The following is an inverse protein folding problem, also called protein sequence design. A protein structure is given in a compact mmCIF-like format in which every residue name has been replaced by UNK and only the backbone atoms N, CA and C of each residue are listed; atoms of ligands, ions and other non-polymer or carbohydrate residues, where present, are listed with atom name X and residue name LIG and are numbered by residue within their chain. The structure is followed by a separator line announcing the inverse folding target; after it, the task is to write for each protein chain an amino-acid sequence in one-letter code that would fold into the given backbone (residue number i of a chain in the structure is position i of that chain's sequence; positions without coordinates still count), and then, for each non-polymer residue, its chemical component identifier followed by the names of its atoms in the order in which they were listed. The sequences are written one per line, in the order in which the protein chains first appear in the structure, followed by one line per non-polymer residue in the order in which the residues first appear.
data_IF_881911398849
#
_entry.id   IF_881911398849
#
_cell.length_a   1.000
_cell.length_b   1.000
_cell.length_c   1.000
_cell.angle_alpha   90.00
_cell.angle_beta   90.00
_cell.angle_gamma   90.00
#
_symmetry.space_group_name_H-M   'P 1'
#
loop_
_entity.id
_entity.type
_entity.pdbx_description
1 polymer ?
#
# COMPACT_ATOMS: atom_id res chain seq x y z
N UNK A 1 12.69 14.92 3.99
CA UNK A 1 12.37 16.04 2.69
C UNK A 1 12.98 15.59 1.47
N UNK A 2 12.67 15.60 0.33
CA UNK A 2 13.32 15.45 -0.87
C UNK A 2 13.18 16.39 -1.90
N UNK A 3 14.04 17.31 -2.14
CA UNK A 3 13.51 17.97 -3.50
C UNK A 3 14.04 17.75 -5.04
N UNK A 4 12.84 17.65 -5.37
CA UNK A 4 13.11 17.26 -7.11
C UNK A 4 12.94 18.06 -7.92
N UNK A 5 14.27 18.91 -8.54
CA UNK A 5 13.82 19.30 -10.03
C UNK A 5 14.30 19.05 -11.23
N UNK A 6 13.25 18.94 -12.09
CA UNK A 6 13.91 18.54 -13.28
C UNK A 6 13.67 19.10 -14.66
N UNK A 7 15.21 19.52 -15.09
CA UNK A 7 15.15 20.10 -15.70
C UNK A 7 14.51 20.48 -16.88
N UNK A 8 14.39 19.40 -17.55
CA UNK A 8 14.03 19.24 -18.87
C UNK A 8 12.24 19.36 -19.30
N UNK A 9 11.89 19.02 -18.23
CA UNK A 9 9.73 19.39 -17.86
C UNK A 9 9.70 20.52 -17.38
N UNK A 10 10.53 21.34 -16.84
CA UNK A 10 10.90 22.93 -15.92
C UNK A 10 9.34 22.65 -14.84
N UNK A 11 9.97 21.40 -14.12
CA UNK A 11 9.08 20.89 -12.95
C UNK A 11 9.83 21.02 -11.76
N UNK A 12 9.59 21.76 -11.02
CA UNK A 12 9.45 22.03 -9.86
C UNK A 12 9.26 21.70 -8.54
N UNK A 13 8.56 20.76 -8.51
CA UNK A 13 8.42 20.21 -7.27
C UNK A 13 9.01 19.20 -5.97
N UNK A 14 8.21 20.14 -4.40
CA UNK A 14 8.95 19.52 -3.44
C UNK A 14 7.94 18.64 -2.78
N UNK A 15 8.79 17.28 -2.73
CA UNK A 15 8.09 16.25 -2.26
C UNK A 15 8.30 15.81 -0.64
N UNK A 16 7.34 16.15 0.08
CA UNK A 16 6.97 15.80 1.55
C UNK A 16 6.87 14.84 2.24
N UNK A 17 7.43 13.95 3.01
CA UNK A 17 6.89 12.62 3.37
C UNK A 17 7.19 13.16 5.11
N UNK A 18 6.43 12.38 5.80
CA UNK A 18 6.39 12.36 7.42
C UNK A 18 5.69 11.37 8.09
N UNK A 19 6.86 10.65 8.82
CA UNK A 19 5.89 9.87 9.55
C UNK A 19 6.28 9.27 11.12
N UNK A 20 5.41 8.96 11.54
CA UNK A 20 5.40 8.19 12.93
C UNK A 20 4.74 6.86 13.67
N UNK A 21 5.63 6.42 14.12
CA UNK A 21 5.31 4.99 14.33
C UNK A 21 5.27 4.59 16.08
N UNK A 22 4.30 4.15 16.33
CA UNK A 22 4.54 3.01 17.48
C UNK A 22 4.45 1.88 17.42
N UNK A 23 5.37 1.01 18.43
CA UNK A 23 5.18 -0.53 18.19
C UNK A 23 5.03 -0.50 19.75
N UNK A 24 4.60 -1.71 20.52
CA UNK A 24 3.51 -2.52 21.60
C UNK A 24 4.04 -3.79 21.12
N UNK A 25 4.49 -4.32 22.47
CA UNK A 25 4.66 -5.96 22.40
C UNK A 25 4.24 -6.11 23.61
N UNK A 26 3.65 -7.44 23.87
CA UNK A 26 3.07 -7.49 25.37
C UNK A 26 3.08 -8.86 25.22
N UNK A 27 3.65 -9.75 26.51
CA UNK A 27 3.92 -11.45 26.48
C UNK A 27 3.50 -11.50 27.92
N UNK A 28 2.69 -12.57 27.90
CA UNK A 28 2.12 -13.12 29.59
C UNK A 28 2.06 -14.53 29.44
N UNK A 29 3.04 -14.89 30.26
CA UNK A 29 3.46 -15.89 30.97
C UNK A 29 3.97 -17.10 29.45
N UNK A 30 4.82 -16.25 28.86
CA UNK A 30 5.23 -17.13 27.74
C UNK A 30 4.20 -17.88 26.82
N UNK A 31 2.99 -17.45 26.70
CA UNK A 31 2.31 -18.24 25.90
C UNK A 31 1.03 -16.98 25.27
N UNK A 32 0.58 -16.26 25.48
CA UNK A 32 -0.06 -15.34 25.46
C UNK A 32 0.94 -13.92 24.54
N UNK A 33 0.91 -13.80 23.20
CA UNK A 33 1.76 -12.40 23.39
C UNK A 33 0.42 -11.97 22.08
N UNK A 34 0.96 -10.39 22.58
CA UNK A 34 -0.06 -9.66 21.45
C UNK A 34 0.58 -8.22 20.93
N UNK A 35 0.89 -7.89 19.93
CA UNK A 35 1.74 -7.00 19.09
C UNK A 35 0.39 -6.00 18.32
N UNK A 36 1.22 -4.76 18.38
CA UNK A 36 0.70 -3.69 18.20
C UNK A 36 1.62 -2.86 17.30
N UNK A 37 1.37 -2.38 16.20
CA UNK A 37 1.79 -1.22 15.40
C UNK A 37 1.13 -0.42 14.83
N UNK A 38 1.41 0.85 15.07
CA UNK A 38 0.45 2.29 13.94
C UNK A 38 1.57 2.90 13.48
N UNK A 39 1.46 2.76 12.22
CA UNK A 39 1.82 4.16 11.30
C UNK A 39 0.95 4.99 10.75
N UNK A 40 1.42 6.29 11.37
CA UNK A 40 0.79 7.72 10.47
C UNK A 40 1.84 7.85 10.02
N UNK A 41 1.11 8.22 8.27
CA UNK A 41 2.09 8.84 7.19
C UNK A 41 1.61 9.95 6.64
N UNK A 42 2.23 10.97 6.15
CA UNK A 42 1.31 12.02 5.22
C UNK A 42 2.94 12.08 4.28
N UNK A 43 1.71 12.51 2.92
CA UNK A 43 2.37 12.61 1.76
C UNK A 43 1.75 13.97 1.42
N UNK A 44 2.43 15.10 0.81
CA UNK A 44 2.16 16.20 0.11
C UNK A 44 1.59 15.71 -1.58
N UNK A 45 1.73 14.63 -2.10
CA UNK A 45 1.63 14.13 -3.37
C UNK A 45 0.17 14.17 -3.23
N UNK A 46 -0.73 14.45 -2.45
CA UNK A 46 -2.18 14.44 -2.37
C UNK A 46 -2.84 15.29 -1.73
N UNK A 47 -4.00 15.84 -2.39
CA UNK A 47 -4.55 17.03 -2.23
C UNK A 47 -4.85 17.12 -0.63
N UNK A 48 -4.92 18.74 0.24
CA UNK A 48 -4.86 19.16 1.34
C UNK A 48 -6.53 17.98 1.97
N UNK A 49 -6.34 17.84 2.91
CA UNK A 49 -7.13 16.95 3.51
C UNK A 49 -7.20 15.60 3.26
N UNK A 50 -6.54 15.07 2.51
CA UNK A 50 -5.87 13.23 1.98
C UNK A 50 -4.50 12.98 2.46
N UNK A 51 -3.93 14.16 3.22
CA UNK A 51 -2.87 13.65 3.12
C UNK A 51 -1.99 12.75 4.17
N UNK A 52 -2.81 12.36 5.35
CA UNK A 52 -2.70 11.50 6.37
C UNK A 52 -2.87 10.52 5.97
N UNK A 53 -2.76 9.58 6.38
CA UNK A 53 -3.13 7.79 6.51
C UNK A 53 -2.28 6.78 7.57
N UNK A 54 -3.10 6.34 8.62
CA UNK A 54 -2.96 5.38 9.67
C UNK A 54 -3.32 4.02 9.00
N UNK A 55 -2.04 3.05 9.45
CA UNK A 55 -1.71 2.12 8.90
C UNK A 55 -1.85 1.37 10.45
N UNK A 56 -2.83 0.55 10.94
CA UNK A 56 -2.61 -0.49 12.16
C UNK A 56 -2.67 -1.26 11.44
N UNK A 57 -1.48 -2.14 12.37
CA UNK A 57 -1.48 -3.56 13.14
C UNK A 57 -1.67 -4.58 13.93
N UNK A 58 -2.47 -5.58 13.85
CA UNK A 58 -1.93 -6.22 15.24
C UNK A 58 -2.31 -7.37 14.77
N UNK A 59 -0.91 -7.83 16.30
CA UNK A 59 -0.82 -9.38 16.02
C UNK A 59 -0.94 -10.03 17.21
N UNK A 60 -1.40 -11.74 17.17
CA UNK A 60 -1.93 -11.98 18.42
C UNK A 60 -1.23 -13.79 18.35
N UNK A 61 -0.60 -13.98 19.16
CA UNK A 61 -0.04 -15.65 18.91
C UNK A 61 -0.06 -16.14 20.38
N UNK A 62 -0.60 -17.49 20.30
CA UNK A 62 -0.60 -18.44 21.68
C UNK A 62 0.31 -19.01 21.53
N UNK A 63 1.00 -19.99 22.31
CA UNK A 63 2.14 -21.05 22.52
C UNK A 63 0.83 -21.96 23.16
N UNK A 64 0.54 -22.69 22.55
CA UNK A 64 -0.79 -23.65 22.89
C UNK A 64 0.45 -24.67 24.12
N UNK A 65 1.20 -25.37 23.41
CA UNK A 65 2.15 -26.07 24.13
C UNK A 65 2.41 -25.57 25.35
N UNK A 66 2.68 -24.58 26.21
CA UNK A 66 2.94 -24.39 27.40
C UNK A 66 1.97 -24.44 28.29
N UNK A 67 0.98 -24.55 28.14
CA UNK A 67 -0.47 -24.81 28.39
C UNK A 67 -0.25 -26.02 29.42
N UNK A 68 -1.34 -26.20 30.99
CA UNK A 68 -1.05 -27.20 31.62
C UNK A 68 -1.49 -28.26 30.60
N UNK A 69 -2.67 -28.42 29.91
CA UNK A 69 -3.33 -29.37 29.38
C UNK A 69 -2.19 -29.72 28.35
N UNK A 70 -1.88 -29.24 27.81
CA UNK A 70 -0.76 -29.77 26.51
C UNK A 70 0.36 -30.46 26.54
N UNK A 71 0.92 -29.65 27.77
CA UNK A 71 2.53 -29.86 27.78
C UNK A 71 2.86 -31.38 28.71
N UNK A 72 1.85 -32.51 29.12
CA UNK A 72 1.58 -33.44 29.27
C UNK A 72 2.04 -34.56 28.00
N UNK A 73 1.60 -34.26 27.06
CA UNK A 73 1.72 -34.42 26.05
C UNK A 73 3.56 -35.08 25.08
N UNK A 74 4.28 -35.62 25.24
CA UNK A 74 5.30 -36.24 24.89
C UNK A 74 5.83 -36.02 23.03
N UNK A 75 4.66 -36.30 22.43
CA UNK A 75 4.57 -36.70 21.04
C UNK A 75 4.27 -35.09 20.50
N UNK A 76 4.24 -34.02 21.44
CA UNK A 76 4.13 -32.67 21.13
C UNK A 76 4.85 -31.49 21.83
N UNK A 77 5.59 -31.17 21.34
CA UNK A 77 6.91 -30.13 21.61
C UNK A 77 6.48 -28.74 21.79
N UNK A 78 5.99 -28.49 20.04
CA UNK A 78 6.00 -27.29 20.35
C UNK A 78 4.29 -27.06 19.19
N UNK A 79 3.14 -26.06 20.13
CA UNK A 79 2.36 -26.11 19.29
C UNK A 79 1.90 -24.43 19.41
N UNK A 80 2.21 -23.77 18.30
CA UNK A 80 1.57 -21.84 18.45
C UNK A 80 0.93 -21.54 17.35
N UNK A 81 -0.51 -21.41 17.64
CA UNK A 81 -1.01 -20.09 16.83
C UNK A 81 -1.12 -18.64 16.69
N UNK A 82 -1.65 -18.46 15.34
CA UNK A 82 -0.92 -17.49 15.59
C UNK A 82 -1.77 -16.47 14.58
N UNK A 83 -2.26 -15.06 14.53
CA UNK A 83 -3.46 -14.55 13.91
C UNK A 83 -2.80 -12.84 13.70
N UNK A 84 -2.81 -12.21 12.55
CA UNK A 84 -2.86 -11.01 12.21
C UNK A 84 -3.68 -10.25 11.24
N UNK A 85 -3.87 -9.01 11.41
CA UNK A 85 -4.66 -8.38 10.89
C UNK A 85 -3.53 -7.06 10.41
N UNK A 86 -3.41 -6.38 9.60
CA UNK A 86 -3.19 -5.02 9.34
C UNK A 86 -3.43 -4.22 7.74
N UNK A 87 -3.52 -3.18 7.90
CA UNK A 87 -3.89 -2.34 7.19
C UNK A 87 -2.24 -1.32 6.56
N UNK A 88 -2.26 -1.36 5.33
CA UNK A 88 -0.84 -1.02 4.73
C UNK A 88 -1.67 0.45 3.60
N UNK A 89 -1.05 1.40 3.94
CA UNK A 89 -0.96 2.65 3.09
C UNK A 89 -0.10 2.95 2.33
N UNK A 90 -0.18 3.24 0.76
CA UNK A 90 0.74 3.21 0.18
C UNK A 90 0.61 4.22 -0.76
N UNK A 91 1.15 5.70 -0.84
CA UNK A 91 0.98 6.62 -2.03
C UNK A 91 2.10 6.66 -2.98
N UNK A 92 2.56 5.17 -3.74
CA UNK A 92 2.88 5.14 -4.74
C UNK A 92 2.23 5.48 -6.29
N UNK A 93 2.50 6.18 -6.23
CA UNK A 93 1.01 7.26 -7.58
C UNK A 93 2.59 7.23 -8.54
N UNK A 94 2.14 6.48 -9.74
CA UNK A 94 2.71 6.34 -10.93
C UNK A 94 3.46 7.42 -11.68
N UNK A 95 3.05 8.60 -11.42
CA UNK A 95 3.69 9.99 -12.24
C UNK A 95 4.81 10.61 -11.07
N UNK A 96 5.35 11.80 -11.99
CA UNK A 96 6.01 12.76 -11.03
C UNK A 96 5.35 14.06 -11.51
N UNK A 97 4.79 14.62 -9.92
CA UNK A 97 4.34 15.89 -9.91
C UNK A 97 2.47 15.65 -8.86
N UNK A 98 1.98 16.53 -8.89
CA UNK A 98 0.72 17.18 -7.92
C UNK A 98 -0.49 16.60 -8.44
N UNK A 99 -1.09 15.25 -8.29
CA UNK A 99 -1.89 14.56 -9.31
C UNK A 99 -3.14 15.48 -8.98
N UNK A 100 -3.35 16.31 -8.30
CA UNK A 100 -4.75 17.53 -8.01
C UNK A 100 -4.87 18.98 -8.89
N UNK A 101 -3.34 18.93 -9.42
CA UNK A 101 -3.22 20.46 -9.82
C UNK A 101 -3.37 20.24 -11.72
N UNK A 102 -4.07 21.04 -12.28
CA UNK A 102 -4.05 21.51 -13.42
C UNK A 102 -2.64 21.83 -14.32
N UNK A 103 -2.70 20.52 -15.25
CA UNK A 103 -1.71 20.26 -16.40
C UNK A 103 -1.89 21.26 -17.03
N UNK A 104 -1.37 21.84 -17.83
CA UNK A 104 -1.04 22.89 -18.89
C UNK A 104 -0.35 22.55 -19.80
N UNK A 105 -0.05 22.19 -20.98
CA UNK A 105 1.12 22.06 -22.02
C UNK A 105 0.97 22.49 -23.00
N UNK A 106 2.21 23.20 -23.90
CA UNK A 106 2.15 23.82 -25.03
C UNK A 106 1.39 23.18 -26.39
N UNK A 107 -0.05 23.89 -26.51
CA UNK A 107 -0.87 23.66 -27.95
C UNK A 107 0.19 23.87 -29.49
N UNK A 108 -0.85 23.04 -30.17
CA UNK A 108 -0.33 23.37 -31.75
C UNK A 108 0.25 24.80 -31.94
N UNK A 109 1.16 25.55 -32.74
CA UNK A 109 0.87 26.71 -33.66
C UNK A 109 0.03 27.22 -34.32
N UNK A 110 -0.62 28.15 -34.28
CA UNK A 110 -1.80 28.85 -35.16
C UNK A 110 -1.57 29.72 -36.32
N UNK A 111 -1.72 29.80 -37.56
CA UNK A 111 -0.81 30.68 -38.21
C UNK A 111 -1.85 31.98 -38.13
N UNK A 112 -0.56 33.07 -37.53
CA UNK A 112 -0.85 34.52 -37.82
C UNK A 112 -0.41 35.70 -39.14
N UNK A 113 -1.71 35.68 -39.28
CA UNK A 113 -1.44 36.76 -40.69
C UNK A 113 -0.74 35.73 -42.25
N UNK A 114 0.06 36.41 -43.35
CA UNK A 114 0.11 35.70 -44.66
C UNK A 114 1.22 34.63 -44.34
N UNK A 115 1.84 35.14 -43.28
CA UNK A 115 3.00 34.52 -42.82
C UNK A 115 2.99 33.26 -41.59
N UNK A 116 3.02 32.07 -42.14
CA UNK A 116 2.98 31.01 -41.08
C UNK A 116 3.97 30.96 -39.83
N UNK A 117 3.82 31.76 -39.71
CA UNK A 117 4.69 32.01 -38.40
C UNK A 117 3.93 31.21 -36.97
N UNK A 118 4.70 30.29 -36.51
CA UNK A 118 4.14 29.34 -35.63
C UNK A 118 3.56 30.36 -34.34
N UNK A 119 2.48 31.14 -33.78
CA UNK A 119 1.89 31.54 -32.55
C UNK A 119 1.86 30.00 -31.88
N UNK A 120 2.57 30.45 -30.49
CA UNK A 120 2.22 29.36 -29.57
C UNK A 120 1.31 29.39 -28.95
N UNK A 121 0.51 28.20 -28.78
CA UNK A 121 -0.97 27.79 -28.06
C UNK A 121 -0.58 27.66 -26.89
N UNK A 122 -1.50 28.09 -25.86
CA UNK A 122 -1.25 26.71 -24.48
C UNK A 122 -2.64 25.70 -24.83
N UNK A 123 -2.56 24.44 -23.92
CA UNK A 123 -3.58 23.70 -24.47
C UNK A 123 -3.53 23.19 -23.06
N UNK A 124 -4.81 22.70 -22.54
CA UNK A 124 -5.35 22.02 -21.35
C UNK A 124 -4.51 20.60 -21.17
N UNK A 125 -3.45 20.00 -20.25
CA UNK A 125 -2.72 18.94 -20.42
C UNK A 125 -3.56 17.79 -19.78
N UNK A 126 -3.01 17.45 -18.46
CA UNK A 126 -3.67 16.23 -18.27
C UNK A 126 -4.66 16.72 -17.11
N UNK A 127 -5.95 16.06 -16.89
CA UNK A 127 -7.21 16.28 -16.05
C UNK A 127 -6.45 16.29 -14.72
N UNK A 128 -7.16 17.00 -13.62
CA UNK A 128 -6.32 16.81 -12.15
C UNK A 128 -7.18 15.38 -11.40
N UNK A 129 -7.15 14.76 -10.75
CA UNK A 129 -7.12 14.24 -10.00
C UNK A 129 -7.76 14.52 -8.43
N UNK A 130 -8.93 14.40 -8.47
CA UNK A 130 -9.89 15.05 -7.67
C UNK A 130 -9.93 13.93 -6.53
N UNK A 131 -9.76 14.15 -4.96
CA UNK A 131 -10.19 13.44 -4.39
C UNK A 131 -9.53 12.13 -4.26
N UNK A 132 -7.68 12.17 -4.71
CA UNK A 132 -7.38 11.43 -4.63
C UNK A 132 -6.61 10.53 -3.14
N UNK A 133 -6.66 9.12 -3.03
CA UNK A 133 -6.17 9.10 -1.95
C UNK A 133 -5.05 8.00 -1.77
N UNK A 134 -4.62 7.54 -0.66
CA UNK A 134 -3.39 6.02 -0.94
C UNK A 134 -4.11 4.90 -1.62
N UNK A 135 -3.52 4.11 -2.27
CA UNK A 135 -4.08 2.52 -2.05
C UNK A 135 -3.71 2.12 -0.88
N UNK A 136 -4.66 1.33 -0.53
CA UNK A 136 -4.86 0.75 0.96
C UNK A 136 -4.78 -1.10 0.40
N UNK A 137 -4.23 -1.82 1.13
CA UNK A 137 -4.26 -2.97 1.50
C UNK A 137 -4.58 -3.27 2.67
N UNK A 138 -5.42 -4.43 2.90
CA UNK A 138 -6.26 -4.95 4.08
C UNK A 138 -5.67 -6.47 3.96
N UNK A 139 -4.69 -6.77 5.06
CA UNK A 139 -4.35 -8.14 4.99
C UNK A 139 -4.11 -8.78 6.14
N UNK A 140 -5.08 -10.07 6.15
CA UNK A 140 -5.31 -11.33 7.23
C UNK A 140 -4.28 -12.11 7.47
N UNK A 141 -3.99 -12.56 8.24
CA UNK A 141 -3.20 -14.17 8.12
C UNK A 141 -3.43 -14.67 9.10
N UNK A 142 -3.56 -16.07 9.06
CA UNK A 142 -3.67 -16.97 10.08
C UNK A 142 -3.13 -18.32 10.18
N UNK A 143 -2.31 -18.54 10.83
CA UNK A 143 -0.89 -19.38 10.70
C UNK A 143 -0.76 -20.36 11.96
N UNK A 144 -0.56 -21.74 11.95
CA UNK A 144 0.10 -22.91 12.83
C UNK A 144 1.51 -23.46 12.79
N UNK A 145 2.07 -23.33 13.85
CA UNK A 145 3.27 -23.46 13.89
C UNK A 145 3.56 -25.10 14.74
N UNK A 146 4.08 -25.98 14.48
CA UNK A 146 3.93 -27.38 15.30
C UNK A 146 4.93 -27.89 15.33
N UNK A 147 5.81 -28.34 16.34
CA UNK A 147 6.86 -29.72 16.35
C UNK A 147 6.57 -30.58 16.92
N UNK A 148 6.80 -31.73 16.45
CA UNK A 148 6.04 -33.13 16.88
C UNK A 148 7.39 -34.53 16.80
N UNK A 149 6.96 -35.12 17.61
CA UNK A 149 7.63 -36.03 17.86
C UNK A 149 9.70 -35.93 18.09
N UNK A 150 9.85 -34.72 18.63
CA UNK A 150 11.35 -34.12 18.69
C UNK A 150 12.00 -33.61 17.67
N UNK A 151 11.16 -33.96 15.75
CA UNK A 151 11.93 -33.48 15.19
C UNK A 151 11.36 -33.10 13.96
N UNK A 152 9.98 -33.86 13.67
CA UNK A 152 9.30 -32.73 12.93
C UNK A 152 8.69 -31.69 13.23
N UNK A 153 8.65 -30.08 11.91
CA UNK A 153 8.32 -29.43 12.29
C UNK A 153 7.22 -28.87 11.35
N UNK A 154 6.47 -28.50 11.58
CA UNK A 154 5.03 -28.62 10.29
C UNK A 154 4.78 -26.78 10.62
N UNK A 155 4.35 -25.89 9.44
CA UNK A 155 3.62 -25.20 9.27
C UNK A 155 2.68 -25.09 8.14
N UNK A 156 1.76 -23.82 8.64
CA UNK A 156 0.23 -24.23 7.66
C UNK A 156 -0.16 -21.99 8.25
N UNK A 157 -0.19 -21.88 7.24
CA UNK A 157 -0.56 -20.43 7.23
C UNK A 157 -1.73 -20.06 6.06
N UNK A 158 -2.71 -19.68 6.52
CA UNK A 158 -3.65 -19.28 5.41
C UNK A 158 -3.85 -17.44 5.09
N UNK A 159 -3.67 -16.77 4.54
CA UNK A 159 -4.03 -15.54 3.84
C UNK A 159 -4.99 -15.17 3.01
N UNK A 160 -5.31 -13.92 3.41
CA UNK A 160 -6.39 -13.15 2.67
C UNK A 160 -5.95 -11.88 2.20
N UNK A 161 -5.74 -11.30 1.17
CA UNK A 161 -5.22 -9.66 1.17
C UNK A 161 -6.25 -9.39 -0.14
N UNK A 162 -6.96 -8.00 0.51
CA UNK A 162 -7.73 -7.19 -0.03
C UNK A 162 -7.18 -5.52 -0.84
N UNK A 163 -6.68 -5.35 -1.46
CA UNK A 163 -6.33 -4.02 -2.18
C UNK A 163 -7.07 -3.15 -2.74
N UNK A 164 -7.51 -2.03 -2.47
CA UNK A 164 -8.32 -1.22 -2.72
C UNK A 164 -8.05 0.31 -2.78
N UNK A 165 -8.49 0.71 -3.44
CA UNK A 165 -8.41 2.64 -4.49
C UNK A 165 -6.82 2.25 -4.98
N UNK A 166 -6.58 1.32 -5.76
CA UNK A 166 -5.49 1.19 -6.38
C UNK A 166 -5.32 1.80 -7.47
N UNK A 167 -4.75 3.30 -8.06
CA UNK A 167 -4.48 3.89 -9.03
C UNK A 167 -4.61 3.52 -10.45
N UNK A 168 -5.50 3.85 -11.42
CA UNK A 168 -5.93 2.96 -12.82
C UNK A 168 -6.23 4.01 -13.75
N UNK A 169 -5.84 4.12 -14.61
CA UNK A 169 -5.37 5.33 -15.77
C UNK A 169 -6.98 4.86 -16.12
N UNK A 170 -7.61 6.51 -16.17
CA UNK A 170 -9.14 6.36 -17.20
C UNK A 170 -9.22 6.70 -18.16
N UNK A 171 -8.32 6.79 -19.11
CA UNK A 171 -8.05 6.63 -20.52
C UNK A 171 -9.35 6.90 -21.59
N UNK A 172 -9.86 5.31 -20.73
CA UNK A 172 -10.86 4.87 -21.80
C UNK A 172 -12.85 5.63 -21.75
N UNK A 173 -12.31 6.26 -20.41
CA UNK A 173 -13.50 7.25 -19.97
C UNK A 173 -13.78 8.26 -20.63
N UNK A 174 -13.21 8.95 -20.67
CA UNK A 174 -12.83 10.43 -21.60
C UNK A 174 -13.06 10.65 -22.87
N UNK A 175 -14.07 11.08 -23.67
CA UNK A 175 -14.35 11.45 -24.93
C UNK A 175 -13.10 12.71 -25.20
N UNK A 176 -12.48 11.96 -26.30
CA UNK A 176 -11.56 12.75 -26.72
C UNK A 176 -12.23 14.28 -27.68
N UNK A 177 -12.92 14.36 -27.70
CA UNK A 177 -13.68 15.77 -27.64
C UNK A 177 -13.34 16.73 -26.09
N UNK A 178 -13.10 16.85 -25.42
CA UNK A 178 -12.50 17.59 -24.13
C UNK A 178 -11.10 18.33 -24.21
N UNK A 179 -10.36 17.50 -25.21
CA UNK A 179 -9.10 17.66 -25.57
C UNK A 179 -8.14 18.07 -24.57
N UNK A 180 -8.28 17.27 -23.75
CA UNK A 180 -7.29 16.89 -22.50
C UNK A 180 -7.15 15.69 -22.54
N UNK A 181 -5.80 15.34 -21.38
CA UNK A 181 -5.08 13.64 -21.55
C UNK A 181 -6.26 13.65 -20.48
N UNK A 182 -6.79 12.08 -19.99
CA UNK A 182 -7.15 11.50 -19.17
C UNK A 182 -5.95 11.35 -17.74
N UNK A 183 -6.81 11.55 -16.60
CA UNK A 183 -6.01 11.30 -15.26
C UNK A 183 -6.02 10.17 -15.21
N UNK A 184 -5.69 9.83 -13.60
CA UNK A 184 -5.50 8.48 -12.48
C UNK A 184 -6.97 8.49 -11.59
N UNK A 185 -7.37 7.73 -11.53
CA UNK A 185 -8.31 7.83 -10.44
C UNK A 185 -8.20 5.97 -9.40
N UNK A 186 -8.42 6.31 -8.30
CA UNK A 186 -8.58 5.26 -7.49
C UNK A 186 -9.84 4.29 -7.68
N UNK A 187 -9.75 3.23 -8.34
CA UNK A 187 -10.98 2.69 -8.71
C UNK A 187 -10.46 1.46 -8.94
N UNK A 188 -8.94 0.93 -8.83
CA UNK A 188 -8.76 -1.02 -9.22
C UNK A 188 -8.85 -1.52 -7.66
N UNK A 189 -9.24 -2.30 -7.43
CA UNK A 189 -9.48 -3.71 -6.33
C UNK A 189 -9.05 -4.60 -6.69
N UNK A 190 -8.18 -5.30 -5.97
CA UNK A 190 -7.41 -6.65 -6.33
C UNK A 190 -7.86 -7.54 -5.09
N UNK A 191 -8.16 -8.76 -4.92
CA UNK A 191 -7.97 -9.42 -4.15
C UNK A 191 -7.15 -10.47 -4.39
N UNK A 192 -6.79 -11.41 -3.20
CA UNK A 192 -5.09 -12.05 -3.37
C UNK A 192 -5.85 -13.05 -2.26
N UNK A 193 -5.94 -14.27 -2.09
CA UNK A 193 -5.90 -15.33 -1.22
C UNK A 193 -5.04 -16.89 -1.07
N UNK A 194 -4.41 -16.80 -0.34
CA UNK A 194 -3.85 -18.80 -0.50
C UNK A 194 -3.73 -19.07 1.23
N UNK A 195 -3.20 -20.86 0.67
CA UNK A 195 -2.99 -21.55 1.64
C UNK A 195 -1.03 -22.03 1.47
N UNK A 196 -0.52 -21.87 2.58
CA UNK A 196 1.07 -22.43 2.67
C UNK A 196 1.14 -23.40 3.29
N UNK A 197 1.64 -24.25 3.37
CA UNK A 197 2.08 -25.45 4.07
C UNK A 197 3.88 -26.05 4.01
N UNK A 198 3.97 -26.35 5.25
CA UNK A 198 5.73 -26.49 5.15
C UNK A 198 5.68 -27.59 5.81
N UNK A 199 6.70 -28.42 5.82
CA UNK A 199 7.15 -29.88 6.77
C UNK A 199 8.71 -30.12 6.51
N UNK A 200 9.36 -29.54 7.66
CA UNK A 200 10.63 -29.93 7.97
C UNK A 200 11.01 -31.31 8.78
N UNK A 201 12.10 -32.04 8.45
CA UNK A 201 12.18 -33.41 9.61
C UNK A 201 13.79 -32.95 9.69
N UNK A 202 14.25 -32.86 10.85
CA UNK A 202 15.68 -32.58 11.41
C UNK A 202 15.87 -34.10 12.32
N UNK A 203 16.77 -35.00 11.88
CA UNK A 203 17.58 -36.43 12.37
C UNK A 203 18.11 -35.75 13.25
#
# INVERSE_FOLDING_TARGET
YTYKYDNNANINSNLYHCNWSWYTHYGYKNRYFFDFALVNSASNLLETGNQWHISPTVGLAWVASNESLLNNYSWLNFLKLRASFGVINTDNIPYNGYWYETMNGSGGGYPIQDNFSNGGSWQEGQLPSINGTTEKAYKYNVGLDATLFGGLTLTADAFYEKRQDIWVYTGGKNSSILGATASYANAGVVDSKGLEFGARSEE
#
